data_IF_427285480203
#
_entry.id   IF_427285480203
#
_cell.length_a   1.000
_cell.length_b   1.000
_cell.length_c   1.000
_cell.angle_alpha   90.00
_cell.angle_beta   90.00
_cell.angle_gamma   90.00
#
_symmetry.space_group_name_H-M   'P 1'
#
loop_
_entity.id
_entity.type
_entity.pdbx_description
1 polymer ?
#
# COMPACT_ATOMS: atom_id res chain seq x y z
N UNK A 1 18.13 -34.75 -16.81
CA UNK A 1 17.92 -33.38 -16.14
C UNK A 1 16.64 -33.32 -15.30
N UNK A 2 16.53 -32.58 -13.68
CA UNK A 2 16.11 -32.95 -13.00
C UNK A 2 14.39 -32.39 -13.06
N UNK A 3 13.48 -33.45 -13.11
CA UNK A 3 11.86 -33.24 -12.52
C UNK A 3 11.43 -32.58 -11.35
N UNK A 4 12.70 -33.21 -10.39
CA UNK A 4 12.13 -32.73 -9.11
C UNK A 4 12.70 -30.94 -8.70
N UNK A 5 13.66 -30.83 -9.57
CA UNK A 5 14.04 -29.27 -9.66
C UNK A 5 12.93 -28.22 -10.15
N UNK A 6 12.37 -28.87 -11.24
CA UNK A 6 11.81 -28.01 -11.86
C UNK A 6 10.09 -28.04 -10.81
N UNK A 7 9.49 -29.03 -10.19
CA UNK A 7 8.92 -29.09 -9.32
C UNK A 7 8.86 -27.82 -8.36
N UNK A 8 10.30 -27.60 -7.84
CA UNK A 8 9.82 -26.93 -6.65
C UNK A 8 10.43 -25.23 -6.92
N UNK A 9 10.87 -25.28 -7.94
CA UNK A 9 10.48 -23.66 -8.92
C UNK A 9 9.41 -23.83 -9.05
N UNK A 10 8.30 -24.47 -9.55
CA UNK A 10 7.08 -23.94 -9.72
C UNK A 10 6.16 -23.88 -8.33
N UNK A 11 6.55 -24.90 -7.70
CA UNK A 11 5.96 -24.16 -6.31
C UNK A 11 5.75 -22.78 -5.36
N UNK A 12 7.56 -22.54 -5.28
CA UNK A 12 7.68 -22.11 -4.77
C UNK A 12 7.67 -20.27 -5.48
N UNK A 13 7.26 -19.94 -7.03
CA UNK A 13 6.46 -19.06 -7.84
C UNK A 13 5.56 -19.11 -7.43
N UNK A 14 4.59 -20.34 -7.41
CA UNK A 14 2.82 -20.01 -7.20
C UNK A 14 2.84 -18.83 -6.09
N UNK A 15 3.80 -19.55 -4.53
CA UNK A 15 2.89 -19.33 -3.33
C UNK A 15 4.06 -17.80 -3.16
N UNK A 16 4.28 -16.94 -4.03
CA UNK A 16 5.18 -15.93 -4.10
C UNK A 16 4.44 -14.61 -4.70
N UNK A 17 3.76 -15.50 -6.03
CA UNK A 17 2.66 -14.71 -6.49
C UNK A 17 1.52 -14.68 -5.97
N UNK A 18 1.21 -15.71 -4.70
CA UNK A 18 -0.14 -15.26 -4.31
C UNK A 18 0.36 -14.29 -2.99
N UNK A 19 1.77 -14.32 -2.47
CA UNK A 19 1.67 -13.39 -1.61
C UNK A 19 1.94 -11.61 -1.88
N UNK A 20 2.61 -11.46 -3.52
CA UNK A 20 2.28 -9.97 -3.92
C UNK A 20 0.64 -9.71 -4.39
N UNK A 21 -0.13 -10.51 -4.40
CA UNK A 21 -1.20 -9.74 -4.75
C UNK A 21 -1.90 -9.78 -3.09
N UNK A 22 -1.27 -10.55 -1.85
CA UNK A 22 -1.92 -10.50 -0.97
C UNK A 22 -1.59 -9.36 -0.02
N UNK A 23 -0.54 -8.90 -0.34
CA UNK A 23 -0.20 -7.44 0.02
C UNK A 23 -0.42 -6.28 -0.28
N UNK A 24 -0.48 -6.60 -2.09
CA UNK A 24 -1.43 -5.31 -2.35
C UNK A 24 -3.13 -5.31 -1.97
N UNK A 25 -3.61 -6.48 -1.38
CA UNK A 25 -5.17 -6.19 -1.12
C UNK A 25 -5.14 -5.89 -0.10
N UNK A 26 -3.88 -5.82 0.67
CA UNK A 26 -3.52 -5.37 1.95
C UNK A 26 -3.50 -3.86 1.88
N UNK A 27 -2.97 -3.25 1.06
CA UNK A 27 -2.88 -2.01 0.76
C UNK A 27 -3.95 -1.14 0.38
N UNK A 28 -5.16 -1.91 -0.20
CA UNK A 28 -6.35 -1.74 -0.83
C UNK A 28 -6.46 -1.44 1.06
N UNK A 29 -6.76 -2.46 1.60
CA UNK A 29 -7.98 -2.44 2.32
C UNK A 29 -7.29 -1.34 3.34
N UNK A 30 -6.31 -1.14 3.87
CA UNK A 30 -5.41 -0.06 4.74
C UNK A 30 -5.97 1.25 3.59
N UNK A 31 -5.55 1.59 2.50
CA UNK A 31 -5.71 2.60 2.13
C UNK A 31 -7.80 3.12 2.14
N UNK A 32 -8.38 2.14 2.08
CA UNK A 32 -9.73 2.32 2.25
C UNK A 32 -10.25 2.53 3.84
N UNK A 33 -9.93 1.83 5.02
CA UNK A 33 -9.56 2.44 6.31
C UNK A 33 -8.97 3.89 6.57
N UNK A 34 -7.53 3.96 5.83
CA UNK A 34 -7.26 5.66 6.03
C UNK A 34 -8.68 6.75 5.10
N UNK A 35 -8.87 6.85 4.20
CA UNK A 35 -10.21 7.50 4.17
C UNK A 35 -10.87 7.56 4.47
N UNK A 36 -11.45 6.68 4.82
CA UNK A 36 -12.62 6.25 5.83
C UNK A 36 -12.55 7.38 7.09
N UNK A 37 -11.06 7.37 7.68
CA UNK A 37 -11.29 7.83 9.15
C UNK A 37 -10.14 9.45 9.03
N UNK A 38 -10.16 9.85 8.03
CA UNK A 38 -9.66 11.01 7.47
C UNK A 38 -10.55 11.85 7.66
N UNK A 39 -12.16 11.24 6.20
CA UNK A 39 -13.21 11.69 6.22
C UNK A 39 -14.15 11.85 7.26
N UNK A 40 -13.89 11.15 8.44
CA UNK A 40 -14.58 11.50 9.47
C UNK A 40 -14.41 12.07 10.87
N UNK A 41 -13.36 13.02 10.87
CA UNK A 41 -12.77 13.30 12.19
C UNK A 41 -11.96 14.70 11.74
N UNK A 42 -11.87 14.79 12.97
CA UNK A 42 -11.01 16.66 12.64
C UNK A 42 -9.35 16.48 12.81
N UNK A 43 -9.04 17.54 12.31
CA UNK A 43 -7.45 17.34 12.21
C UNK A 43 -6.73 17.32 13.48
N UNK A 44 -7.10 17.25 14.73
CA UNK A 44 -6.60 17.53 16.18
C UNK A 44 -6.87 15.85 16.51
N UNK A 45 -8.23 15.54 16.33
CA UNK A 45 -8.30 13.77 16.19
C UNK A 45 -7.70 12.89 15.46
N UNK A 46 -7.17 13.83 14.45
CA UNK A 46 -6.16 12.65 13.82
C UNK A 46 -5.29 13.04 13.59
N UNK A 47 -4.21 13.38 14.85
CA UNK A 47 -3.05 13.77 15.26
C UNK A 47 -2.78 12.72 16.10
N UNK A 48 -3.98 13.21 17.17
CA UNK A 48 -4.24 12.04 18.09
C UNK A 48 -4.29 10.58 18.32
N UNK A 49 -4.18 10.50 16.81
CA UNK A 49 -4.98 8.72 16.41
C UNK A 49 -3.12 7.95 17.04
N UNK A 50 -3.74 7.05 16.89
CA UNK A 50 -2.71 5.64 17.76
C UNK A 50 -2.67 4.18 17.03
N UNK A 51 -1.63 3.63 16.23
CA UNK A 51 -0.96 4.43 15.75
C UNK A 51 -1.39 5.30 14.49
N UNK A 52 -0.26 6.42 14.74
CA UNK A 52 -0.30 7.81 14.27
C UNK A 52 -0.60 7.38 12.28
N UNK A 53 -0.77 8.06 11.60
CA UNK A 53 -1.71 8.10 10.40
C UNK A 53 0.50 8.29 9.76
N UNK A 54 1.00 8.74 10.03
CA UNK A 54 2.54 8.39 9.48
C UNK A 54 2.97 7.24 9.63
N UNK A 55 2.96 6.48 10.80
CA UNK A 55 3.06 4.98 11.09
C UNK A 55 2.40 3.93 10.97
N UNK A 56 0.80 3.98 9.88
CA UNK A 56 0.48 3.31 9.14
C UNK A 56 0.97 3.44 7.37
N UNK A 57 1.43 4.57 6.78
CA UNK A 57 2.10 4.94 5.79
C UNK A 57 3.08 4.12 5.77
N UNK A 58 3.76 4.62 6.77
CA UNK A 58 5.09 3.99 6.76
C UNK A 58 5.63 2.29 6.72
N UNK A 59 4.12 1.54 7.27
CA UNK A 59 3.87 -0.02 7.07
C UNK A 59 3.35 -0.22 6.02
N UNK A 60 2.71 0.58 5.28
CA UNK A 60 2.54 0.09 3.83
C UNK A 60 3.12 0.72 2.99
N UNK A 61 4.28 1.68 2.89
CA UNK A 61 5.39 1.66 1.95
C UNK A 61 6.79 0.44 2.44
N UNK A 62 6.43 -0.19 3.35
CA UNK A 62 7.60 -1.13 3.67
C UNK A 62 6.81 -2.16 3.00
N UNK A 63 5.54 -2.54 2.98
CA UNK A 63 4.52 -3.44 2.00
C UNK A 63 4.92 -2.96 0.59
N UNK A 64 4.60 -2.26 0.12
CA UNK A 64 4.55 -1.84 -1.50
C UNK A 64 6.35 -2.11 -2.08
N UNK A 65 7.33 -2.20 -1.06
CA UNK A 65 8.63 -2.09 -1.11
C UNK A 65 8.68 -3.73 -0.91
N UNK A 66 8.42 -4.62 -0.06
CA UNK A 66 8.15 -5.80 -1.15
C UNK A 66 8.07 -5.89 -1.95
N UNK A 67 6.60 -6.05 -2.46
CA UNK A 67 5.93 -6.01 -3.79
C UNK A 67 7.24 -5.94 -4.61
N UNK A 68 7.85 -4.44 -5.06
CA UNK A 68 8.94 -4.12 -5.33
C UNK A 68 9.89 -4.83 -5.67
N UNK A 69 10.23 -5.48 -4.30
CA UNK A 69 11.58 -6.67 -4.97
C UNK A 69 10.98 -8.09 -5.13
N UNK A 70 9.95 -8.22 -4.93
CA UNK A 70 9.13 -9.59 -5.61
C UNK A 70 9.61 -9.23 -7.20
N UNK A 71 8.92 -8.10 -7.72
CA UNK A 71 8.98 -7.93 -9.42
C UNK A 71 10.53 -7.78 -9.03
N UNK A 72 11.47 -7.35 -8.85
CA UNK A 72 13.16 -7.08 -9.29
C UNK A 72 13.65 -8.21 -9.31
N UNK A 73 13.63 -9.14 -8.52
CA UNK A 73 13.80 -10.48 -8.34
C UNK A 73 13.38 -12.07 -9.41
N UNK A 74 12.46 -11.42 -10.04
CA UNK A 74 11.57 -11.23 -11.20
C UNK A 74 10.41 -12.97 -10.71
N UNK A 75 10.19 -12.86 -9.44
CA UNK A 75 9.11 -13.71 -8.53
C UNK A 75 7.44 -13.55 -8.76
N UNK A 76 7.56 -11.53 -9.23
CA UNK A 76 6.51 -11.51 -9.65
C UNK A 76 6.57 -10.52 -10.58
N UNK A 77 5.71 -10.39 -12.05
CA UNK A 77 5.87 -9.61 -13.55
C UNK A 77 4.99 -8.59 -13.51
N UNK A 78 3.54 -8.70 -13.04
CA UNK A 78 2.61 -7.37 -13.03
C UNK A 78 3.16 -6.37 -12.52
N UNK A 79 3.96 -5.48 -13.25
CA UNK A 79 4.71 -4.02 -13.31
C UNK A 79 3.09 -3.41 -12.66
N UNK A 80 1.74 -2.98 -13.11
CA UNK A 80 0.75 -2.24 -12.62
C UNK A 80 0.39 -2.53 -11.28
N UNK A 81 0.48 -3.57 -10.73
CA UNK A 81 0.02 -3.70 -9.35
C UNK A 81 0.99 -2.99 -8.42
N UNK A 82 2.39 -3.00 -8.86
CA UNK A 82 3.33 -2.32 -8.13
C UNK A 82 3.22 -1.00 -8.16
N UNK A 83 3.02 -0.80 -9.32
CA UNK A 83 2.82 1.04 -9.89
C UNK A 83 1.73 1.23 -8.75
N UNK A 84 0.49 0.66 -9.10
CA UNK A 84 -0.96 1.15 -8.31
C UNK A 84 -0.47 1.43 -6.44
N UNK A 85 -0.11 -0.01 -5.99
CA UNK A 85 0.61 -0.16 -4.68
C UNK A 85 1.13 1.42 -3.92
N UNK A 86 2.81 1.52 -5.08
CA UNK A 86 3.23 2.71 -5.01
C UNK A 86 1.80 4.18 -4.55
N UNK A 87 1.34 4.08 -5.43
CA UNK A 87 0.71 5.26 -5.67
C UNK A 87 -0.04 5.59 -4.63
N UNK A 88 -0.88 4.27 -4.19
CA UNK A 88 -1.59 4.50 -3.10
C UNK A 88 -1.06 5.10 -1.62
N UNK A 89 0.37 4.22 -1.18
CA UNK A 89 1.29 4.40 -0.13
C UNK A 89 1.15 6.16 -0.24
N UNK A 90 1.67 6.33 -2.05
CA UNK A 90 2.57 8.02 -1.59
C UNK A 90 1.24 9.23 -1.22
N UNK A 91 -0.13 8.48 -1.58
CA UNK A 91 -0.94 9.47 -1.34
C UNK A 91 -1.41 9.36 0.38
N UNK A 92 -1.11 8.18 0.88
CA UNK A 92 -1.33 7.90 2.22
C UNK A 92 -0.09 9.01 3.25
N UNK A 93 1.15 8.61 2.70
CA UNK A 93 1.98 9.56 3.11
C UNK A 93 1.75 11.10 2.99
N UNK A 94 1.04 11.57 1.96
CA UNK A 94 0.93 12.96 1.61
C UNK A 94 0.03 13.70 2.48
N UNK A 95 -1.56 12.83 2.86
CA UNK A 95 -2.54 12.95 3.62
C UNK A 95 -1.95 12.86 5.21
N UNK A 96 -0.59 12.11 5.78
CA UNK A 96 0.13 11.59 6.85
C UNK A 96 0.79 13.03 6.91
N UNK A 97 1.26 13.27 6.32
CA UNK A 97 2.05 14.29 6.25
C UNK A 97 1.32 16.10 6.66
N UNK A 98 0.32 15.61 6.02
CA UNK A 98 -0.75 17.17 5.66
C UNK A 98 -1.95 17.39 7.02
N UNK A 99 -1.50 16.04 7.85
CA UNK A 99 -2.19 15.90 9.37
C UNK A 99 -1.52 16.56 9.92
N UNK A 100 -0.25 16.28 9.78
CA UNK A 100 0.69 16.57 10.49
C UNK A 100 1.02 18.39 10.83
N UNK A 101 0.73 18.87 9.71
CA UNK A 101 0.91 20.20 9.10
C UNK A 101 -0.35 20.69 9.80
N UNK A 102 -1.59 20.31 9.70
CA UNK A 102 -2.77 21.06 9.92
C UNK A 102 -3.32 21.37 9.00
N UNK A 103 -2.89 20.82 7.46
CA UNK A 103 -3.47 21.50 6.00
C UNK A 103 -4.40 20.75 5.97
N UNK A 104 -5.43 21.22 6.28
CA UNK A 104 -6.77 20.69 5.66
C UNK A 104 -7.09 20.31 4.02
N UNK A 105 -6.86 21.42 3.44
CA UNK A 105 -6.62 21.41 1.72
C UNK A 105 -6.17 20.13 1.53
N UNK A 106 -4.92 19.70 1.92
CA UNK A 106 -4.27 18.73 1.55
C UNK A 106 -4.11 17.54 1.87
N UNK A 107 -4.98 17.45 3.05
CA UNK A 107 -5.33 16.62 3.46
C UNK A 107 -7.10 15.97 2.74
N UNK A 108 -7.66 16.88 2.34
CA UNK A 108 -8.79 16.49 1.57
C UNK A 108 -8.42 15.99 0.09
N UNK A 109 -7.21 16.81 -0.52
CA UNK A 109 -7.16 16.72 -1.36
C UNK A 109 -6.78 15.13 -1.93
N UNK A 110 -5.47 14.80 -0.91
CA UNK A 110 -5.08 13.30 -1.20
C UNK A 110 -5.90 12.36 -0.54
N UNK A 111 -6.94 12.39 0.19
CA UNK A 111 -8.03 11.30 0.68
C UNK A 111 -8.72 11.20 -0.49
N UNK A 112 -9.34 12.54 -1.19
CA UNK A 112 -10.14 12.17 -2.77
C UNK A 112 -9.43 11.77 -3.44
N UNK A 113 -8.15 12.25 -4.10
CA UNK A 113 -6.87 11.08 -4.83
C UNK A 113 -7.25 9.52 -4.23
N UNK A 114 -6.88 9.34 -3.01
CA UNK A 114 -6.66 8.02 -3.14
C UNK A 114 -8.09 7.14 -3.44
N UNK A 115 -8.79 7.95 -2.63
CA UNK A 115 -10.56 7.10 -2.85
C UNK A 115 -10.71 7.14 -4.02
N UNK A 116 -9.87 7.70 -4.92
CA UNK A 116 -11.16 7.82 -6.37
C UNK A 116 -10.06 6.80 -7.40
N UNK A 117 -8.63 6.10 -6.63
CA UNK A 117 -7.92 5.17 -6.95
C UNK A 117 -8.69 4.06 -7.75
N UNK A 118 -8.32 3.56 -8.99
CA UNK A 118 -8.93 1.91 -9.62
C UNK A 118 -7.66 1.12 -9.14
N UNK A 119 -8.20 0.48 -8.25
CA UNK A 119 -7.30 -0.84 -8.19
C UNK A 119 -7.53 -1.67 -9.02
N UNK A 120 -6.24 -2.41 -9.74
CA UNK A 120 -6.06 -2.67 -10.85
C UNK A 120 -5.97 -4.64 -10.70
#
# INVERSE_FOLDING_TARGET
MNSNVASIYSAANVNSNDLALELYWKIQEVSAWFVKHVNAKSVEQLRDFNPSFAEIADLSDATADIITKLLQVGVWDDERVMANARQAVLLMRQVAEAIERGDNDSIQDGANRLSAMAFV
#
